data_IF_094275387222
#
_entry.id   IF_094275387222
#
_cell.length_a   1.000
_cell.length_b   1.000
_cell.length_c   1.000
_cell.angle_alpha   90.00
_cell.angle_beta   90.00
_cell.angle_gamma   90.00
#
_symmetry.space_group_name_H-M   'P 1'
#
loop_
_entity.id
_entity.type
_entity.pdbx_description
1 polymer ?
#
# COMPACT_ATOMS: atom_id res chain seq x y z
N UNK A 1 -23.65 -3.03 0.09
CA UNK A 1 -22.36 -1.50 -0.55
C UNK A 1 -22.02 -1.89 1.09
N UNK A 2 -20.86 -2.92 1.20
CA UNK A 2 -20.40 -3.70 2.20
C UNK A 2 -19.00 -3.63 2.45
N UNK A 3 -18.80 -2.85 3.97
CA UNK A 3 -17.62 -2.37 4.59
C UNK A 3 -17.04 -3.83 3.81
N UNK A 4 -17.10 -4.81 4.35
CA UNK A 4 -16.52 -6.67 3.99
C UNK A 4 -15.43 -6.31 2.75
N UNK A 5 -16.31 -5.74 1.51
CA UNK A 5 -16.00 -5.69 0.36
C UNK A 5 -14.49 -4.77 0.39
N UNK A 6 -14.61 -3.59 1.10
CA UNK A 6 -13.63 -2.58 0.87
C UNK A 6 -11.91 -3.49 1.77
N UNK A 7 -12.59 -4.03 2.78
CA UNK A 7 -11.29 -4.90 3.29
C UNK A 7 -10.93 -5.96 2.92
N UNK A 8 -11.92 -6.69 2.21
CA UNK A 8 -11.72 -7.83 1.20
C UNK A 8 -10.52 -7.58 -0.10
N UNK A 9 -11.01 -6.48 -0.80
CA UNK A 9 -9.73 -5.75 -1.66
C UNK A 9 -8.84 -5.08 -1.19
N UNK A 10 -8.88 -4.50 -0.02
CA UNK A 10 -7.77 -3.70 0.38
C UNK A 10 -6.21 -4.83 0.82
N UNK A 11 -6.83 -5.91 1.59
CA UNK A 11 -6.31 -6.80 2.10
C UNK A 11 -5.51 -7.44 0.53
N UNK A 12 -5.82 -8.24 -0.55
CA UNK A 12 -5.67 -8.67 -1.98
C UNK A 12 -4.15 -7.23 -2.41
N UNK A 13 -4.73 -5.74 -2.33
CA UNK A 13 -3.99 -4.92 -2.74
C UNK A 13 -3.03 -4.73 -2.03
N UNK A 14 -2.61 -5.03 -0.50
CA UNK A 14 -1.33 -4.77 0.08
C UNK A 14 0.07 -5.31 -0.54
N UNK A 15 -0.34 -7.20 -1.30
CA UNK A 15 1.20 -7.52 -1.66
C UNK A 15 1.76 -6.68 -2.72
N UNK A 16 0.58 -5.87 -3.78
CA UNK A 16 0.82 -5.30 -4.66
C UNK A 16 0.99 -3.79 -3.86
N UNK A 17 0.81 -3.04 -3.65
CA UNK A 17 1.45 -1.80 -2.96
C UNK A 17 2.54 -2.28 -2.42
N UNK A 18 3.22 -3.47 -1.47
CA UNK A 18 3.91 -3.07 -0.98
C UNK A 18 4.96 -3.45 -1.76
N UNK A 19 5.36 -4.60 -2.89
CA UNK A 19 5.87 -4.46 -4.46
C UNK A 19 6.35 -3.72 -4.81
N UNK A 20 5.10 -2.31 -5.57
CA UNK A 20 5.69 -1.02 -6.31
C UNK A 20 6.36 -0.33 -5.07
N UNK A 21 5.61 -0.26 -3.92
CA UNK A 21 6.74 0.70 -3.24
C UNK A 21 8.09 0.24 -3.07
N UNK A 22 8.67 -0.87 -2.59
CA UNK A 22 10.01 -1.26 -2.99
C UNK A 22 10.67 -1.13 -4.04
N UNK A 23 10.02 -1.32 -5.06
CA UNK A 23 10.46 -0.86 -6.35
C UNK A 23 10.84 1.03 -6.39
N UNK A 24 9.68 1.66 -6.29
CA UNK A 24 9.78 3.08 -6.01
C UNK A 24 11.06 3.10 -5.38
N UNK A 25 11.06 2.74 -4.21
CA UNK A 25 12.37 2.97 -2.86
C UNK A 25 13.52 2.78 -3.37
N UNK A 26 13.74 1.55 -4.03
CA UNK A 26 14.93 1.14 -4.97
C UNK A 26 15.20 1.80 -6.07
N UNK A 27 14.47 2.08 -7.01
CA UNK A 27 14.46 3.40 -8.18
C UNK A 27 14.64 5.11 -7.73
N UNK A 28 14.08 5.27 -7.25
CA UNK A 28 14.65 6.88 -6.70
C UNK A 28 15.24 6.67 -5.41
N UNK A 29 15.96 6.12 -4.79
CA UNK A 29 16.46 6.03 -3.16
C UNK A 29 15.82 7.02 -2.70
N UNK A 30 14.56 6.52 -2.48
CA UNK A 30 14.03 7.74 -1.08
C UNK A 30 14.27 7.35 -0.32
N UNK A 31 14.63 8.21 0.72
CA UNK A 31 14.63 8.51 2.17
C UNK A 31 13.54 7.67 3.12
N UNK A 32 13.41 7.05 4.09
CA UNK A 32 13.09 6.07 4.25
C UNK A 32 11.85 6.92 5.27
N UNK A 33 12.18 8.47 5.66
CA UNK A 33 10.87 9.36 6.19
C UNK A 33 9.82 9.21 5.04
N UNK A 34 9.92 9.64 4.08
CA UNK A 34 8.68 9.27 3.39
C UNK A 34 7.80 7.91 2.83
N UNK A 35 8.72 6.79 3.11
CA UNK A 35 7.97 5.82 2.80
C UNK A 35 6.48 5.78 3.28
N UNK A 36 6.36 5.97 4.38
CA UNK A 36 5.08 6.11 4.48
C UNK A 36 3.67 6.44 3.76
N UNK A 37 4.02 8.35 3.21
CA UNK A 37 3.46 9.09 2.20
C UNK A 37 3.22 8.44 1.02
N UNK A 38 4.70 7.36 0.44
CA UNK A 38 4.76 7.26 -0.87
C UNK A 38 3.62 5.95 -0.86
N UNK A 39 3.61 5.06 0.36
CA UNK A 39 2.72 3.69 -0.19
C UNK A 39 1.51 4.02 0.22
N UNK A 40 0.89 5.24 0.59
CA UNK A 40 -0.53 5.74 0.38
C UNK A 40 -1.09 5.91 -0.59
N UNK A 41 0.13 7.02 -1.40
CA UNK A 41 -0.20 7.76 -2.66
C UNK A 41 -0.31 6.33 -3.52
N UNK A 42 0.82 5.40 -3.68
CA UNK A 42 0.92 4.69 -4.22
C UNK A 42 -0.52 3.74 -3.91
N UNK A 43 -0.66 3.20 -2.84
CA UNK A 43 -2.27 2.72 -2.78
C UNK A 43 -3.64 3.15 -3.16
N UNK A 44 -3.95 4.13 -3.34
CA UNK A 44 -4.47 5.10 -3.96
C UNK A 44 -4.51 5.31 -5.52
N UNK A 45 -3.30 5.46 -6.03
CA UNK A 45 -2.74 5.21 -7.18
C UNK A 45 -3.25 4.09 -8.27
N UNK A 46 -2.66 2.27 -7.41
CA UNK A 46 -3.15 1.52 -7.99
C UNK A 46 -4.89 1.08 -7.70
N UNK A 47 -5.22 1.75 -6.91
CA UNK A 47 -7.16 1.55 -6.87
C UNK A 47 -7.54 2.45 -7.91
N UNK A 48 -6.95 4.09 -8.73
CA UNK A 48 -7.39 4.18 -9.44
C UNK A 48 -7.11 3.56 -10.86
N UNK A 49 -5.86 3.42 -11.07
CA UNK A 49 -5.64 2.26 -12.30
C UNK A 49 -6.16 1.09 -12.54
N UNK A 50 -6.53 0.05 -11.83
CA UNK A 50 -7.37 -0.63 -11.21
C UNK A 50 -8.50 -0.76 -11.29
N UNK A 51 -9.45 0.74 -11.10
CA UNK A 51 -10.50 0.67 -11.31
C UNK A 51 -11.56 0.52 -12.85
N UNK A 52 -10.64 0.47 -13.95
CA UNK A 52 -11.02 0.33 -15.31
C UNK A 52 -11.20 -1.19 -15.31
N UNK A 53 -10.23 -2.09 -14.75
CA UNK A 53 -10.53 -3.68 -14.54
C UNK A 53 -11.33 -4.05 -13.48
N UNK A 54 -12.09 -3.26 -12.74
CA UNK A 54 -12.80 -4.15 -11.65
C UNK A 54 -14.17 -3.59 -11.87
N UNK A 55 -15.27 -4.30 -11.17
CA UNK A 55 -16.72 -4.05 -12.01
C UNK A 55 -17.14 -3.37 -10.16
N UNK A 56 -15.97 -2.76 -9.44
CA UNK A 56 -15.99 -2.00 -8.38
C UNK A 56 -16.90 -0.61 -8.66
N UNK A 57 -17.43 0.16 -7.74
CA UNK A 57 -17.37 1.67 -8.24
C UNK A 57 -16.17 2.09 -7.38
N UNK A 58 -15.85 3.39 -7.85
CA UNK A 58 -14.25 4.33 -8.00
C UNK A 58 -14.21 4.36 -6.07
N UNK A 59 -15.25 4.60 -5.31
CA UNK A 59 -14.95 4.61 -3.89
C UNK A 59 -14.86 4.07 -3.18
N UNK A 60 -15.04 2.51 -3.58
CA UNK A 60 -14.34 1.38 -3.12
C UNK A 60 -13.06 1.18 -3.05
N UNK A 61 -12.46 1.17 -4.66
CA UNK A 61 -11.27 0.62 -4.95
C UNK A 61 -10.35 2.37 -4.14
N UNK A 62 -10.65 3.33 -4.44
CA UNK A 62 -10.27 4.62 -3.43
C UNK A 62 -9.77 3.89 -2.17
N UNK A 63 -10.54 3.69 -1.35
CA UNK A 63 -10.71 3.13 -0.04
C UNK A 63 -10.02 2.17 0.15
N UNK A 64 -10.26 1.04 -0.56
CA UNK A 64 -9.20 0.21 -0.78
C UNK A 64 -7.72 0.29 -1.02
N UNK A 65 -7.69 1.14 -1.68
CA UNK A 65 -6.50 1.18 -1.94
C UNK A 65 -5.48 2.37 -1.33
N UNK A 66 -6.41 2.64 -0.11
CA UNK A 66 -6.26 3.85 0.99
C UNK A 66 -5.47 3.41 1.83
N UNK A 67 -6.32 1.90 2.59
CA UNK A 67 -6.23 1.71 3.10
C UNK A 67 -4.95 0.29 3.05
N UNK A 68 -4.96 -0.68 1.99
CA UNK A 68 -3.83 -1.33 1.59
C UNK A 68 -2.63 -0.09 1.69
N UNK A 69 -2.35 1.24 1.42
CA UNK A 69 -1.28 1.69 1.58
C UNK A 69 -1.12 2.02 3.40
N UNK A 70 -1.89 2.50 3.79
CA UNK A 70 -1.32 2.89 5.26
C UNK A 70 -0.87 1.25 5.99
N UNK A 71 -1.74 -0.10 5.59
CA UNK A 71 -1.41 -1.61 5.94
C UNK A 71 0.09 -1.54 5.27
N UNK A 72 0.81 -0.87 4.27
CA UNK A 72 1.48 -1.45 3.70
C UNK A 72 3.12 -0.37 4.16
N UNK A 73 2.30 0.36 4.59
CA UNK A 73 3.44 1.59 5.14
C UNK A 73 3.81 1.09 6.64
N UNK A 74 2.83 0.91 7.42
CA UNK A 74 2.95 -0.07 8.93
C UNK A 74 3.39 -1.29 8.59
N UNK A 75 3.84 -2.19 7.40
CA UNK A 75 4.61 -3.50 7.17
C UNK A 75 5.93 -2.74 6.83
N UNK A 76 6.17 -2.34 6.14
CA UNK A 76 7.70 -1.33 6.03
C UNK A 76 8.55 -0.45 7.44
N UNK A 77 7.17 -0.47 8.78
CA UNK A 77 7.99 0.04 9.84
C UNK A 77 8.18 -0.95 10.33
N UNK A 78 7.34 -1.57 10.25
CA UNK A 78 7.97 -3.54 11.40
C UNK A 78 9.24 -4.01 10.43
N UNK A 79 9.03 -4.31 9.47
CA UNK A 79 10.54 -4.86 8.82
C UNK A 79 11.48 -4.23 9.11
N UNK A 80 11.62 -2.65 9.15
CA UNK A 80 12.90 -1.68 9.46
C UNK A 80 12.98 -2.17 10.89
N UNK A 81 12.38 -2.31 12.10
CA UNK A 81 12.49 -1.92 13.10
C UNK A 81 13.06 -3.69 13.33
N UNK A 82 12.75 -4.48 12.83
CA UNK A 82 12.57 -5.80 12.90
C UNK A 82 14.05 -6.28 12.45
N UNK A 83 14.50 -5.48 11.45
CA UNK A 83 16.32 -5.73 10.61
C UNK A 83 17.07 -4.81 11.58
N UNK A 84 16.82 -3.99 12.20
CA UNK A 84 17.24 -3.04 13.39
C UNK A 84 17.47 -3.82 14.69
N UNK A 85 16.79 -4.68 15.47
CA UNK A 85 16.92 -5.22 16.63
C UNK A 85 17.59 -6.77 15.71
N UNK A 86 17.99 -7.50 15.13
CA UNK A 86 19.08 -8.11 14.78
C UNK A 86 20.31 -8.09 14.29
N UNK A 87 20.49 -6.81 14.50
CA UNK A 87 21.73 -6.31 14.25
C UNK A 87 22.66 -5.66 15.75
N UNK A 88 21.88 -6.22 16.49
CA UNK A 88 22.15 -5.59 18.45
C UNK A 88 22.68 -7.64 18.49
#
# INVERSE_FOLDING_TARGET
>A
MDLTNIFMIAMMMVAIVLAVAEVLKKTFNLNTQYMPITSVVIGIFIGLVLWPLAEYPMYVMLMAGFIAGLTASGTFDLLKAAKKEGEQ
#
